data_IF_723353730735
#
_entry.id   IF_723353730735
#
_cell.length_a   1.000
_cell.length_b   1.000
_cell.length_c   1.000
_cell.angle_alpha   90.00
_cell.angle_beta   90.00
_cell.angle_gamma   90.00
#
_symmetry.space_group_name_H-M   'P 1'
#
loop_
_entity.id
_entity.type
_entity.pdbx_description
1 polymer ?
#
# COMPACT_ATOMS: atom_id res chain seq x y z
N UNK A 1 11.34 14.27 -8.75
CA UNK A 1 10.99 13.85 -6.96
C UNK A 1 9.43 13.76 -7.35
N UNK A 2 8.76 13.34 -6.20
CA UNK A 2 7.66 13.52 -5.71
C UNK A 2 7.38 13.94 -3.88
N UNK A 3 6.54 15.02 -3.91
CA UNK A 3 6.10 14.96 -2.84
C UNK A 3 5.11 15.25 -2.64
N UNK A 4 4.90 14.20 -1.29
CA UNK A 4 3.23 13.84 -1.14
C UNK A 4 2.53 15.32 -0.04
N UNK A 5 1.44 15.53 -0.51
CA UNK A 5 1.27 16.51 0.56
C UNK A 5 -0.54 15.80 0.46
N UNK A 6 -0.72 16.13 2.25
CA UNK A 6 -2.16 15.88 2.28
C UNK A 6 -3.22 16.94 2.05
N UNK A 7 -4.14 16.40 0.88
CA UNK A 7 -5.26 17.52 0.66
C UNK A 7 -5.92 18.06 1.59
N UNK A 8 -5.66 19.66 2.16
CA UNK A 8 -5.97 20.90 2.85
C UNK A 8 -7.52 20.69 3.12
N UNK A 9 -8.21 20.45 1.86
CA UNK A 9 -9.73 20.67 1.94
C UNK A 9 -10.65 19.06 2.55
N UNK A 10 -9.98 17.90 2.69
CA UNK A 10 -10.61 16.77 3.39
C UNK A 10 -9.62 15.97 3.79
N UNK A 11 -9.74 14.84 4.72
CA UNK A 11 -9.04 13.48 5.26
C UNK A 11 -9.01 13.11 4.33
N UNK A 12 -8.15 12.08 4.02
CA UNK A 12 -8.13 10.94 3.44
C UNK A 12 -8.84 9.62 3.78
N UNK A 13 -9.83 9.48 2.67
CA UNK A 13 -10.84 7.99 2.84
C UNK A 13 -10.27 7.08 3.37
N UNK A 14 -10.66 6.40 4.26
CA UNK A 14 -10.35 5.37 4.23
C UNK A 14 -10.76 4.26 2.96
N UNK A 15 -10.01 3.13 2.17
CA UNK A 15 -10.43 2.15 1.40
C UNK A 15 -9.87 0.77 1.81
N UNK A 16 -10.18 0.23 0.57
CA UNK A 16 -9.70 -1.63 0.46
C UNK A 16 -9.28 -1.68 -0.56
N UNK A 17 -8.19 -1.60 -0.73
CA UNK A 17 -7.59 -1.91 -2.30
C UNK A 17 -7.96 -3.72 -2.77
N UNK A 18 -7.94 -3.85 -3.71
CA UNK A 18 -8.37 -5.13 -4.36
C UNK A 18 -7.55 -5.64 -5.35
N UNK A 19 -6.11 -6.25 -5.31
CA UNK A 19 -5.34 -7.16 -6.15
C UNK A 19 -5.84 -8.15 -7.18
N UNK A 20 -6.44 -7.75 -8.36
CA UNK A 20 -7.48 -9.08 -8.87
C UNK A 20 -6.52 -9.68 -9.53
N UNK A 21 -6.55 -10.99 -9.95
CA UNK A 21 -5.66 -11.70 -11.00
C UNK A 21 -6.16 -11.50 -12.66
N UNK A 22 -6.07 -9.68 -13.08
CA UNK A 22 -6.73 -9.49 -14.38
C UNK A 22 -6.42 -8.45 -14.47
N UNK A 23 -6.04 -7.78 -15.85
CA UNK A 23 -5.55 -6.84 -16.32
C UNK A 23 -6.79 -6.15 -16.39
N UNK A 24 -6.75 -4.99 -15.95
CA UNK A 24 -8.34 -4.13 -16.90
C UNK A 24 -7.68 -3.01 -17.41
N UNK A 25 -8.09 -2.74 -18.99
CA UNK A 25 -7.83 -1.88 -19.44
C UNK A 25 -7.66 -0.31 -19.66
N UNK A 26 -9.23 0.15 -18.47
CA UNK A 26 -9.66 1.00 -18.15
C UNK A 26 -9.40 1.45 -17.23
N UNK A 27 -9.46 2.35 -17.01
CA UNK A 27 -9.00 3.53 -15.87
C UNK A 27 -10.31 4.54 -15.50
N UNK A 28 -10.94 4.41 -14.30
CA UNK A 28 -11.49 5.32 -14.44
C UNK A 28 -12.82 4.69 -13.29
N UNK A 29 -13.56 6.05 -12.40
CA UNK A 29 -14.69 5.21 -11.87
C UNK A 29 -15.98 4.06 -11.90
N UNK A 30 -15.70 3.90 -11.42
CA UNK A 30 -17.10 2.49 -11.43
C UNK A 30 -18.28 3.02 -10.63
N UNK A 31 -19.32 2.85 -11.42
CA UNK A 31 -20.38 3.51 -10.90
C UNK A 31 -21.23 1.95 -10.20
N UNK A 32 -21.68 2.62 -9.39
CA UNK A 32 -22.72 1.23 -8.51
C UNK A 32 -21.56 -0.24 -7.84
N UNK A 33 -20.42 0.43 -7.40
CA UNK A 33 -19.31 -1.14 -7.29
C UNK A 33 -19.90 -2.26 -6.46
N UNK A 34 -21.10 -1.35 -5.23
CA UNK A 34 -21.55 -2.54 -4.45
C UNK A 34 -22.74 -3.23 -5.47
N UNK A 35 -23.12 -2.99 -5.85
CA UNK A 35 -24.04 -4.38 -6.57
C UNK A 35 -23.12 -5.33 -7.75
N UNK A 36 -22.17 -4.90 -7.87
CA UNK A 36 -21.15 -5.70 -9.31
C UNK A 36 -19.73 -6.57 -8.02
N UNK A 37 -19.46 -6.03 -7.00
CA UNK A 37 -18.72 -6.14 -6.40
C UNK A 37 -19.10 -6.03 -4.81
N UNK A 38 -19.02 -7.56 -4.63
CA UNK A 38 -19.56 -7.97 -3.17
C UNK A 38 -18.75 -8.98 -2.49
N UNK A 39 -17.24 -9.07 -2.09
CA UNK A 39 -16.50 -9.98 -1.38
C UNK A 39 -17.25 -10.41 -0.33
N UNK A 40 -17.48 -11.43 0.21
CA UNK A 40 -17.66 -12.39 1.27
C UNK A 40 -16.94 -13.03 2.12
N UNK A 41 -17.05 -12.69 3.43
CA UNK A 41 -15.99 -13.72 4.10
C UNK A 41 -16.33 -15.06 4.38
N UNK A 42 -15.70 -15.62 3.77
CA UNK A 42 -15.54 -17.09 4.26
C UNK A 42 -15.29 -17.68 5.68
N UNK A 43 -16.11 -18.28 6.16
CA UNK A 43 -16.00 -18.71 7.35
C UNK A 43 -14.71 -19.65 7.65
N UNK A 44 -13.86 -20.10 8.28
CA UNK A 44 -12.66 -20.95 8.33
C UNK A 44 -13.32 -22.75 8.31
N UNK A 45 -13.96 -23.17 7.24
CA UNK A 45 -14.49 -24.23 7.07
C UNK A 45 -13.85 -25.56 6.48
N UNK A 46 -13.07 -26.14 7.79
CA UNK A 46 -12.60 -27.33 8.35
C UNK A 46 -11.93 -28.32 7.09
N UNK A 47 -11.89 -28.27 5.75
CA UNK A 47 -10.51 -28.73 5.19
C UNK A 47 -9.66 -28.24 4.02
N UNK A 48 -9.32 -26.78 4.90
CA UNK A 48 -7.87 -26.61 4.57
C UNK A 48 -6.88 -26.56 6.15
N UNK A 49 -6.13 -27.79 5.85
CA UNK A 49 -5.56 -28.27 6.71
C UNK A 49 -4.70 -26.99 6.79
N UNK A 50 -5.07 -26.20 8.02
CA UNK A 50 -4.62 -24.93 8.33
C UNK A 50 -3.33 -25.46 9.48
N UNK A 51 -2.45 -25.89 9.50
CA UNK A 51 -1.37 -26.20 10.10
C UNK A 51 -1.28 -24.96 11.04
N UNK A 52 -1.45 -25.44 12.21
CA UNK A 52 -1.23 -24.21 13.15
C UNK A 52 -0.13 -23.61 13.39
N UNK A 53 0.13 -22.87 12.56
CA UNK A 53 1.79 -22.28 12.88
C UNK A 53 1.49 -20.95 13.35
N UNK A 54 1.92 -21.30 14.90
CA UNK A 54 2.12 -20.30 16.03
C UNK A 54 1.97 -18.75 15.65
N UNK A 55 0.73 -18.01 16.29
CA UNK A 55 0.47 -16.62 16.29
C UNK A 55 1.01 -15.84 15.18
N UNK A 56 1.03 -15.79 13.92
CA UNK A 56 1.92 -15.26 12.96
C UNK A 56 1.13 -13.58 13.20
N UNK A 57 1.19 -12.42 13.17
CA UNK A 57 0.62 -11.36 13.46
C UNK A 57 -0.14 -10.98 12.35
N UNK A 58 0.34 -11.24 11.47
CA UNK A 58 -0.81 -10.96 9.99
C UNK A 58 -2.02 -11.90 9.86
N UNK A 59 -3.36 -11.78 10.82
CA UNK A 59 -4.66 -12.46 10.59
C UNK A 59 -5.32 -12.31 9.01
N UNK A 60 -4.64 -13.15 8.85
CA UNK A 60 -5.05 -13.55 6.86
C UNK A 60 -6.55 -13.83 7.35
N UNK A 61 -7.66 -12.91 6.84
CA UNK A 61 -8.64 -13.78 6.43
C UNK A 61 -9.27 -13.93 5.19
N UNK A 62 -9.65 -15.20 5.30
CA UNK A 62 -10.32 -15.74 3.56
C UNK A 62 -11.96 -15.22 3.13
N UNK A 63 -11.66 -14.68 1.79
CA UNK A 63 -13.21 -14.13 1.17
C UNK A 63 -12.78 -14.71 -0.04
N UNK A 64 -14.06 -14.80 -0.21
CA UNK A 64 -14.43 -15.14 -1.95
C UNK A 64 -15.36 -14.16 -2.55
N UNK A 65 -14.98 -13.60 -4.08
CA UNK A 65 -16.00 -13.02 -4.55
C UNK A 65 -15.87 -13.35 -6.05
N UNK A 66 -16.96 -12.96 -7.01
CA UNK A 66 -16.97 -13.52 -8.74
C UNK A 66 -16.83 -12.16 -9.18
N UNK A 67 -15.85 -12.19 -10.61
CA UNK A 67 -15.60 -11.26 -11.38
C UNK A 67 -15.90 -11.70 -12.71
N UNK A 68 -16.65 -11.20 -13.42
CA UNK A 68 -16.99 -11.67 -14.86
C UNK A 68 -17.68 -13.11 -14.95
N UNK A 69 -18.14 -13.72 -13.61
CA UNK A 69 -18.68 -14.80 -13.84
C UNK A 69 -17.86 -15.60 -13.46
N UNK A 70 -16.00 -15.19 -13.27
CA UNK A 70 -15.59 -15.96 -12.30
C UNK A 70 -15.40 -16.28 -11.16
N UNK A 71 -14.92 -17.31 -10.07
CA UNK A 71 -14.77 -17.24 -9.25
C UNK A 71 -13.52 -17.29 -8.53
N UNK A 72 -13.52 -16.28 -7.65
CA UNK A 72 -11.65 -15.80 -6.85
C UNK A 72 -11.99 -16.05 -5.55
N UNK A 73 -10.90 -16.21 -4.92
CA UNK A 73 -10.79 -16.90 -3.67
C UNK A 73 -9.75 -15.72 -2.96
N UNK A 74 -9.90 -15.23 -2.27
CA UNK A 74 -9.01 -13.83 -1.75
C UNK A 74 -8.80 -13.88 -0.83
N UNK A 75 -7.35 -13.07 -0.54
CA UNK A 75 -7.28 -13.38 0.95
C UNK A 75 -6.54 -12.01 1.72
N UNK A 76 -7.04 -11.04 2.76
CA UNK A 76 -7.13 -10.21 3.50
C UNK A 76 -6.02 -9.62 3.74
N UNK A 77 -4.87 -9.37 3.52
CA UNK A 77 -3.78 -8.81 4.52
C UNK A 77 -3.72 -7.66 5.40
N UNK A 78 -3.24 -7.22 6.14
CA UNK A 78 -3.77 -5.93 7.35
C UNK A 78 -1.93 -5.71 7.24
N UNK A 79 -1.55 -4.71 6.82
CA UNK A 79 -0.64 -3.73 7.22
C UNK A 79 0.18 -4.10 8.25
N UNK A 80 1.47 -4.20 8.53
CA UNK A 80 2.30 -3.89 10.10
C UNK A 80 2.13 -2.85 10.92
N UNK A 81 1.67 -2.75 12.21
CA UNK A 81 1.19 -1.85 13.06
C UNK A 81 1.62 -0.08 12.96
N UNK A 82 3.12 -0.31 12.07
CA UNK A 82 3.79 1.24 12.43
C UNK A 82 3.64 1.11 10.63
N UNK A 83 2.77 0.85 9.75
CA UNK A 83 2.56 1.17 8.29
C UNK A 83 1.62 1.54 7.87
N UNK A 84 1.65 2.38 6.80
CA UNK A 84 0.24 3.20 6.90
C UNK A 84 0.10 2.97 4.97
N UNK A 85 -0.86 2.64 4.42
CA UNK A 85 -0.60 2.29 2.91
C UNK A 85 -1.94 3.40 2.38
N UNK A 86 -0.97 4.30 1.11
CA UNK A 86 -1.84 5.72 0.85
C UNK A 86 -1.89 5.67 -0.55
N UNK A 87 -2.97 6.05 -1.01
CA UNK A 87 -2.97 6.32 -2.37
C UNK A 87 -3.14 7.47 -2.65
N UNK A 88 -2.26 7.86 -3.83
CA UNK A 88 -1.52 9.02 -4.21
C UNK A 88 -2.40 9.39 -5.29
N UNK A 89 -2.19 10.89 -6.08
CA UNK A 89 -3.10 11.21 -7.18
C UNK A 89 -1.70 12.36 -7.50
N UNK A 90 -1.01 11.22 -8.50
CA UNK A 90 0.24 12.43 -9.02
C UNK A 90 -0.01 13.82 -9.66
N UNK A 91 0.09 14.64 -9.65
CA UNK A 91 -0.84 15.71 -9.88
C UNK A 91 0.39 16.58 -10.79
N UNK A 92 0.08 17.15 -11.90
CA UNK A 92 0.92 17.74 -12.88
C UNK A 92 1.79 19.27 -12.18
N UNK A 93 1.28 19.43 -11.06
CA UNK A 93 1.63 20.42 -10.28
C UNK A 93 3.24 20.73 -9.70
N UNK A 94 4.03 21.18 -10.26
CA UNK A 94 5.47 21.35 -9.46
C UNK A 94 5.37 21.74 -7.86
N UNK A 95 6.54 21.32 -7.11
CA UNK A 95 6.59 21.73 -5.49
C UNK A 95 6.87 23.51 -5.68
N UNK A 96 6.45 24.25 -5.18
CA UNK A 96 6.92 25.53 -5.37
C UNK A 96 8.11 25.81 -4.86
N UNK A 97 9.25 26.22 -5.82
CA UNK A 97 10.70 26.69 -4.56
C UNK A 97 10.23 27.20 -4.10
N UNK A 98 10.94 27.51 -2.77
CA UNK A 98 10.80 28.27 -1.61
C UNK A 98 11.68 29.35 -1.71
N UNK A 99 12.14 29.43 -3.36
CA UNK A 99 14.11 30.77 -3.33
C UNK A 99 12.78 31.94 -3.90
N UNK A 100 11.97 31.84 -4.35
CA UNK A 100 11.39 32.92 -5.42
C UNK A 100 11.00 34.41 -5.08
N UNK A 101 11.68 34.68 -3.80
CA UNK A 101 11.28 36.01 -2.76
C UNK A 101 12.64 36.85 -2.70
N UNK A 102 14.13 36.34 -3.04
CA UNK A 102 14.91 36.56 -2.47
C UNK A 102 15.75 38.06 -3.33
N UNK A 103 15.53 39.59 -3.24
CA UNK A 103 16.43 40.11 -4.35
C UNK A 103 18.27 39.56 -4.19
N UNK A 104 18.43 39.35 -5.64
CA UNK A 104 20.27 39.34 -5.65
C UNK A 104 20.79 40.43 -5.25
N UNK A 105 21.39 40.19 -3.95
CA UNK A 105 22.86 40.87 -3.93
C UNK A 105 24.16 39.85 -3.55
N UNK A 106 24.70 39.65 -4.69
CA UNK A 106 25.83 38.91 -4.44
C UNK A 106 26.23 38.07 -3.36
N UNK A 107 26.21 36.55 -4.11
CA UNK A 107 27.19 35.48 -4.03
C UNK A 107 27.11 33.94 -5.20
N UNK A 108 28.11 34.06 -5.58
CA UNK A 108 28.55 32.77 -6.42
C UNK A 108 27.41 31.56 -6.21
N UNK A 109 26.93 31.74 -8.11
CA UNK A 109 26.07 30.34 -8.48
C UNK A 109 27.06 29.53 -8.10
N UNK A 110 26.55 28.24 -6.87
CA UNK A 110 26.38 27.08 -7.07
C UNK A 110 25.09 26.78 -7.39
N UNK A 111 25.34 26.15 -9.19
CA UNK A 111 24.12 25.75 -9.89
C UNK A 111 23.97 24.20 -9.14
N UNK A 112 23.01 24.92 -7.93
CA UNK A 112 21.99 23.54 -7.14
C UNK A 112 20.94 23.01 -8.12
N UNK A 113 21.52 22.24 -8.48
CA UNK A 113 20.54 21.56 -9.90
C UNK A 113 19.09 21.27 -8.83
N UNK A 114 18.07 22.12 -9.45
CA UNK A 114 17.26 22.27 -8.23
C UNK A 114 16.09 20.97 -8.82
N UNK A 115 16.55 20.11 -8.35
CA UNK A 115 15.05 18.68 -8.36
C UNK A 115 13.58 19.41 -8.44
N UNK A 116 13.00 18.94 -9.59
CA UNK A 116 12.08 19.35 -10.06
C UNK A 116 10.95 18.53 -9.28
N UNK A 117 10.58 18.68 -7.88
CA UNK A 117 9.57 17.74 -7.19
C UNK A 117 8.18 17.94 -7.42
N UNK A 118 7.53 17.05 -8.92
CA UNK A 118 5.86 17.21 -8.03
C UNK A 118 5.10 16.59 -7.37
N UNK A 119 3.66 17.12 -7.19
CA UNK A 119 2.93 17.22 -6.06
C UNK A 119 2.51 15.98 -6.45
N UNK A 120 2.18 15.20 -5.27
CA UNK A 120 1.48 13.98 -4.95
C UNK A 120 0.17 14.47 -4.24
N UNK A 121 -1.14 13.98 -4.51
CA UNK A 121 -1.42 14.41 -3.14
C UNK A 121 -2.14 12.93 -3.41
N UNK A 122 -2.79 12.91 -1.38
CA UNK A 122 -3.05 11.85 -0.90
C UNK A 122 -4.71 12.06 -1.08
N UNK A 123 -5.14 10.96 -1.43
CA UNK A 123 -6.54 10.66 -1.78
C UNK A 123 -7.64 9.70 -0.97
N UNK A 124 -6.68 8.35 -0.34
CA UNK A 124 -7.44 8.02 0.31
C UNK A 124 -6.04 7.02 1.07
N UNK A 125 -6.11 6.47 2.35
CA UNK A 125 -5.57 5.25 3.21
C UNK A 125 -6.39 4.32 3.73
N UNK A 126 -5.45 3.16 3.42
CA UNK A 126 -5.49 1.82 3.87
C UNK A 126 -4.79 0.75 4.58
N UNK A 127 -4.93 0.22 5.38
CA UNK A 127 -4.58 -0.65 6.44
C UNK A 127 -4.66 -2.06 6.16
N UNK A 128 -5.50 -2.39 5.10
CA UNK A 128 -5.22 -3.64 5.27
C UNK A 128 -5.68 -3.25 3.40
N UNK A 129 -5.45 -4.26 2.32
CA UNK A 129 -5.77 -5.10 1.04
C UNK A 129 -5.90 -6.25 0.56
N UNK A 130 -6.68 -6.80 -0.16
CA UNK A 130 -6.98 -8.18 -0.35
C UNK A 130 -6.11 -8.42 -2.32
N UNK A 131 -5.93 -9.64 -1.75
CA UNK A 131 -4.96 -10.39 -2.89
C UNK A 131 -6.06 -11.31 -3.37
N UNK A 132 -6.53 -11.27 -4.58
CA UNK A 132 -7.18 -12.51 -5.45
C UNK A 132 -7.05 -13.42 -6.00
N UNK A 133 -6.96 -14.41 -5.77
CA UNK A 133 -6.59 -15.58 -6.53
C UNK A 133 -7.54 -16.42 -7.66
N UNK A 134 -7.42 -17.07 -8.79
CA UNK A 134 -8.37 -17.43 -9.45
C UNK A 134 -8.73 -18.94 -9.31
N UNK A 135 -9.42 -19.55 -9.76
CA UNK A 135 -9.84 -20.79 -9.48
C UNK A 135 -8.72 -21.95 -8.32
N UNK A 136 -8.57 -21.05 -6.94
CA UNK A 136 -8.25 -21.84 -5.72
C UNK A 136 -7.51 -20.56 -4.68
N UNK A 137 -7.73 -20.92 -3.51
CA UNK A 137 -6.86 -20.11 -2.90
C UNK A 137 -5.33 -19.76 -2.99
N UNK A 138 -5.13 -18.32 -2.53
CA UNK A 138 -3.75 -17.62 -3.11
C UNK A 138 -2.59 -18.49 -2.44
N UNK A 139 -1.65 -19.16 -2.77
CA UNK A 139 -0.44 -19.49 -2.08
C UNK A 139 0.74 -18.75 -1.31
N UNK A 140 0.31 -18.42 -0.54
CA UNK A 140 1.13 -17.31 0.51
C UNK A 140 2.14 -17.81 0.39
N UNK A 141 3.45 -18.59 -0.08
CA UNK A 141 4.50 -18.79 -0.05
C UNK A 141 5.23 -18.71 -1.34
N UNK A 142 4.03 -18.33 -2.79
CA UNK A 142 4.63 -17.93 -3.97
C UNK A 142 3.97 -16.53 -3.86
N UNK A 143 3.17 -15.82 -3.48
CA UNK A 143 2.44 -14.69 -4.11
C UNK A 143 3.39 -13.90 -3.66
N UNK A 144 3.72 -12.67 -4.72
CA UNK A 144 4.96 -11.66 -4.56
C UNK A 144 4.28 -10.45 -3.13
N UNK A 145 3.02 -10.51 -3.10
CA UNK A 145 2.46 -9.09 -2.24
C UNK A 145 2.35 -9.46 -1.14
N UNK A 146 2.03 -10.92 -1.00
CA UNK A 146 1.81 -11.61 0.66
C UNK A 146 3.28 -11.68 0.96
N UNK A 147 4.63 -11.91 0.13
CA UNK A 147 5.80 -12.06 0.88
C UNK A 147 6.53 -10.73 1.25
N UNK A 148 6.30 -10.16 0.10
CA UNK A 148 6.62 -8.65 0.15
C UNK A 148 5.78 -7.70 1.96
N UNK A 149 4.53 -8.40 2.44
CA UNK A 149 4.23 -7.26 3.41
C UNK A 149 4.88 -8.69 4.32
N UNK A 150 4.69 -9.98 4.63
CA UNK A 150 4.94 -10.53 5.79
C UNK A 150 6.45 -11.26 5.68
N UNK A 151 7.20 -11.15 4.96
CA UNK A 151 8.74 -11.26 4.85
C UNK A 151 9.72 -10.03 4.53
N UNK A 152 9.26 -9.25 3.44
CA UNK A 152 10.51 -8.27 3.14
C UNK A 152 10.26 -6.85 3.87
N UNK A 153 9.04 -6.62 4.23
CA UNK A 153 9.35 -5.65 5.38
C UNK A 153 9.53 -5.69 6.54
N UNK A 154 9.47 -6.92 7.53
CA UNK A 154 10.35 -7.15 8.45
C UNK A 154 11.75 -7.18 8.08
N UNK A 155 12.11 -7.76 7.39
CA UNK A 155 13.61 -7.86 6.58
C UNK A 155 14.11 -6.68 6.75
N UNK A 156 13.48 -6.03 5.20
CA UNK A 156 13.89 -4.37 5.30
C UNK A 156 14.15 -3.83 6.94
N UNK A 157 13.11 -3.74 7.72
CA UNK A 157 13.72 -3.10 8.67
C UNK A 157 14.78 -3.65 9.66
N UNK A 158 14.91 -4.91 10.08
CA UNK A 158 16.12 -5.10 10.57
C UNK A 158 17.50 -5.36 9.88
N UNK A 159 17.48 -4.83 8.19
CA UNK A 159 18.37 -4.42 7.87
C UNK A 159 19.05 -2.88 7.86
N UNK A 160 17.89 -1.91 7.87
CA UNK A 160 18.15 -0.95 8.24
C UNK A 160 18.43 0.13 9.63
N UNK A 161 18.24 -0.93 10.57
CA UNK A 161 18.40 -0.04 11.71
C UNK A 161 19.22 -0.09 12.24
N UNK A 162 19.49 1.54 12.25
CA UNK A 162 20.58 2.16 13.13
C UNK A 162 21.18 1.20 14.45
N UNK A 163 22.45 1.45 14.00
CA UNK A 163 22.93 0.67 15.81
C UNK A 163 22.71 1.86 17.17
N UNK A 164 21.58 1.38 17.94
CA UNK A 164 21.62 2.80 19.01
C UNK A 164 22.84 3.06 19.85
N UNK A 165 23.50 3.54 19.97
CA UNK A 165 24.48 4.52 20.32
C UNK A 165 24.26 4.63 22.38
N UNK A 166 24.11 3.31 22.81
CA UNK A 166 23.78 3.40 24.13
C UNK A 166 23.87 2.04 24.78
N UNK A 167 23.83 1.14 24.39
CA UNK A 167 24.15 0.07 25.16
C UNK A 167 25.80 -0.03 25.58
N UNK A 168 26.07 0.29 26.63
CA UNK A 168 27.25 -0.58 27.55
C UNK A 168 26.96 -1.48 28.08
N UNK A 169 27.43 -2.35 28.00
CA UNK A 169 27.41 -3.44 28.44
C UNK A 169 27.76 -2.83 29.89
N UNK A 170 27.79 -3.43 31.39
CA UNK A 170 27.80 -3.58 32.16
C UNK A 170 27.82 -5.18 32.64
#
# INVERSE_FOLDING_TARGET
MLAIQSSSSKPPQKCTPNLLPARLNHNGPVHNTSQYWNPTETPPNSNSTAETEGSNPFTASTQTAYFRGRALDGISLSLPANYTGAVLNITGKDLPSVNSGRAPEDEEEEESEQMEAKVAEEVATFDKFVVWGHGGAVDKSQDAYVRAVEEWIGFAEAMHVEPTKGSKAN
#
